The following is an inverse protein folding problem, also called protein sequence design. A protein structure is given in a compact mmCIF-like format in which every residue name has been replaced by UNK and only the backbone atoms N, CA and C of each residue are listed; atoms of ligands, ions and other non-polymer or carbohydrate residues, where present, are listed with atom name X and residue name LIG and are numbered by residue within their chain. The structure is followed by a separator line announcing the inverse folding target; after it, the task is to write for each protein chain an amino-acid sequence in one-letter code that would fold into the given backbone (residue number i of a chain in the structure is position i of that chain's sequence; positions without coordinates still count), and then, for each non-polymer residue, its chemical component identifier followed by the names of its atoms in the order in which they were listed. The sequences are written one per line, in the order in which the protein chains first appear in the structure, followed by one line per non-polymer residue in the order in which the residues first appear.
data_IF_068574866422
#
_entry.id   IF_068574866422
#
_cell.length_a   1.000
_cell.length_b   1.000
_cell.length_c   1.000
_cell.angle_alpha   90.00
_cell.angle_beta   90.00
_cell.angle_gamma   90.00
#
_symmetry.space_group_name_H-M   'P 1'
#
loop_
_entity.id
_entity.type
_entity.pdbx_description
1 polymer ?
#
# COMPACT_ATOMS: atom_id res chain seq x y z
N UNK A 1 16.94 6.51 -14.86
CA UNK A 1 16.50 5.11 -13.96
C UNK A 1 17.60 4.78 -12.70
N UNK A 2 16.96 4.31 -11.57
CA UNK A 2 17.33 3.38 -10.70
C UNK A 2 17.54 2.46 -11.04
N UNK A 3 18.97 1.28 -10.59
CA UNK A 3 19.11 -0.30 -10.02
C UNK A 3 19.62 -0.27 -9.05
N UNK A 4 18.53 -1.27 -9.15
CA UNK A 4 18.89 -2.28 -7.72
C UNK A 4 19.83 -3.53 -7.94
N UNK A 5 20.88 -3.95 -6.79
CA UNK A 5 21.12 -5.20 -7.23
C UNK A 5 21.00 -5.77 -5.97
N UNK A 6 20.33 -7.21 -6.19
CA UNK A 6 20.31 -7.66 -5.11
C UNK A 6 21.19 -9.10 -4.98
N UNK A 7 21.64 -9.36 -4.31
CA UNK A 7 22.51 -10.44 -3.77
C UNK A 7 21.57 -11.61 -3.40
N UNK A 8 21.35 -13.08 -3.93
CA UNK A 8 20.55 -13.75 -3.41
C UNK A 8 21.34 -15.05 -3.81
N UNK A 9 20.86 -16.41 -2.56
CA UNK A 9 21.37 -18.00 -2.32
C UNK A 9 20.73 -18.60 -4.25
N UNK A 10 21.78 -19.27 -4.05
CA UNK A 10 21.58 -20.07 -5.96
C UNK A 10 19.65 -20.63 -5.64
N UNK A 11 19.08 -21.34 -4.47
CA UNK A 11 17.94 -21.99 -4.53
C UNK A 11 16.58 -20.76 -4.92
N UNK A 12 16.77 -19.11 -4.77
CA UNK A 12 16.09 -18.06 -4.34
C UNK A 12 16.42 -17.77 -6.40
N UNK A 13 17.25 -17.78 -6.72
CA UNK A 13 17.40 -17.74 -8.15
C UNK A 13 17.29 -18.66 -9.15
N UNK A 14 17.55 -19.98 -8.94
CA UNK A 14 16.86 -21.20 -9.53
C UNK A 14 15.01 -21.03 -9.67
N UNK A 15 14.68 -20.36 -8.58
CA UNK A 15 13.19 -20.19 -8.22
C UNK A 15 12.67 -19.02 -9.10
N UNK A 16 13.40 -17.85 -8.76
CA UNK A 16 12.81 -16.81 -10.03
C UNK A 16 13.23 -16.68 -10.98
N UNK A 17 13.93 -17.55 -11.51
CA UNK A 17 14.32 -17.94 -12.98
C UNK A 17 13.18 -18.72 -13.56
N UNK A 18 12.79 -20.03 -13.05
CA UNK A 18 11.52 -21.20 -13.50
C UNK A 18 10.25 -20.36 -13.18
N UNK A 19 9.71 -19.17 -12.40
CA UNK A 19 8.61 -18.50 -12.38
C UNK A 19 8.83 -17.11 -13.80
N UNK A 20 10.01 -16.66 -13.81
CA UNK A 20 9.79 -15.50 -14.77
C UNK A 20 9.78 -16.52 -16.22
N UNK A 21 10.19 -17.63 -16.10
CA UNK A 21 10.28 -18.61 -18.10
C UNK A 21 8.41 -19.19 -17.51
N UNK A 22 8.16 -19.48 -16.43
CA UNK A 22 6.31 -19.89 -16.47
C UNK A 22 5.76 -18.68 -17.07
N UNK A 23 5.99 -17.51 -17.08
CA UNK A 23 5.17 -16.29 -17.21
C UNK A 23 5.99 -15.66 -18.65
N UNK A 24 6.85 -16.36 -19.07
CA UNK A 24 7.01 -16.00 -20.59
C UNK A 24 8.02 -14.70 -20.14
N UNK A 25 8.61 -14.44 -19.09
CA UNK A 25 9.37 -12.78 -18.68
C UNK A 25 10.45 -13.04 -18.86
N UNK A 26 11.57 -11.85 -18.98
CA UNK A 26 12.79 -11.97 -18.39
C UNK A 26 12.75 -12.27 -16.50
N UNK A 27 14.03 -12.75 -16.43
CA UNK A 27 13.99 -12.57 -14.35
C UNK A 27 14.01 -11.30 -13.95
N UNK A 28 14.33 -10.04 -14.68
CA UNK A 28 14.69 -8.57 -14.31
C UNK A 28 12.89 -8.18 -14.54
N UNK A 29 12.03 -8.60 -15.76
CA UNK A 29 10.25 -8.31 -15.90
C UNK A 29 9.85 -8.62 -15.08
N UNK A 30 10.02 -9.98 -14.57
CA UNK A 30 9.07 -11.00 -13.70
C UNK A 30 9.40 -10.11 -12.56
N UNK A 31 10.53 -10.02 -12.19
CA UNK A 31 11.11 -9.01 -10.51
C UNK A 31 10.24 -7.93 -10.94
N UNK A 32 10.08 -7.05 -11.75
CA UNK A 32 9.28 -5.69 -11.98
C UNK A 32 8.22 -5.83 -11.45
N UNK A 33 7.92 -6.91 -11.61
CA UNK A 33 6.36 -7.19 -11.99
C UNK A 33 5.58 -7.66 -10.02
N UNK A 34 6.84 -8.52 -9.70
CA UNK A 34 6.66 -8.76 -8.58
C UNK A 34 6.62 -7.79 -7.64
N UNK A 35 7.46 -6.61 -7.56
CA UNK A 35 7.37 -5.63 -6.75
C UNK A 35 6.53 -4.86 -6.95
N UNK A 36 5.67 -3.83 -8.50
CA UNK A 36 4.43 -3.79 -8.45
C UNK A 36 3.41 -4.44 -7.81
N UNK A 37 3.14 -6.06 -8.02
CA UNK A 37 1.86 -6.28 -7.64
C UNK A 37 2.21 -5.93 -5.99
N UNK A 38 2.78 -6.64 -5.46
CA UNK A 38 3.67 -6.61 -4.01
C UNK A 38 3.29 -4.90 -3.36
N UNK A 39 3.59 -4.24 -3.90
CA UNK A 39 3.13 -2.22 -3.77
C UNK A 39 1.82 -2.34 -4.04
N UNK A 40 1.17 -2.19 -4.90
CA UNK A 40 -0.28 -2.42 -4.92
C UNK A 40 -1.12 -2.86 -4.14
N UNK A 41 -0.64 -4.52 -3.31
CA UNK A 41 -1.34 -5.34 -2.85
C UNK A 41 -1.66 -4.71 -1.47
N UNK A 42 0.06 -4.05 -0.70
CA UNK A 42 0.06 -3.21 0.68
C UNK A 42 -0.57 -1.95 0.25
N UNK A 43 -0.84 -1.47 -0.53
CA UNK A 43 -1.63 -0.16 -0.97
C UNK A 43 -3.30 -0.58 -0.25
N UNK A 44 -3.57 -1.64 -1.25
CA UNK A 44 -4.93 -1.80 -1.32
C UNK A 44 -5.17 -2.49 0.24
N UNK A 45 -4.51 -2.80 0.80
CA UNK A 45 -5.19 -3.67 2.02
C UNK A 45 -4.90 -2.72 3.19
N UNK A 46 -3.93 -1.40 2.79
CA UNK A 46 -4.17 -0.27 3.71
C UNK A 46 -5.26 0.62 3.98
N UNK A 47 -5.55 0.87 2.44
CA UNK A 47 -6.65 1.43 1.95
C UNK A 47 -8.12 0.97 3.14
N UNK A 48 -8.32 -0.48 2.54
CA UNK A 48 -9.57 -1.41 2.64
C UNK A 48 -9.31 -1.19 4.94
N UNK A 49 -8.05 -1.54 5.37
CA UNK A 49 -7.79 -1.34 6.60
C UNK A 49 -8.57 -0.09 7.31
N UNK A 50 -8.13 0.94 6.29
CA UNK A 50 -8.70 2.55 6.50
C UNK A 50 -10.08 2.71 6.21
N UNK A 51 -10.41 1.91 5.13
CA UNK A 51 -12.42 2.51 4.95
C UNK A 51 -12.53 1.36 6.47
N UNK A 52 -12.71 0.59 7.10
CA UNK A 52 -12.90 -0.38 7.97
C UNK A 52 -12.92 0.52 9.22
N UNK A 53 -11.71 0.58 9.01
CA UNK A 53 -11.45 1.61 10.89
C UNK A 53 -12.45 3.07 10.87
N UNK A 54 -12.78 3.88 9.59
CA UNK A 54 -13.76 4.92 9.30
C UNK A 54 -14.83 4.56 9.62
N UNK A 55 -15.87 3.29 9.26
CA UNK A 55 -16.83 2.27 9.27
C UNK A 55 -17.13 2.21 11.04
N UNK A 56 -15.99 1.90 11.85
CA UNK A 56 -15.87 1.24 12.85
C UNK A 56 -16.53 2.61 13.98
N UNK A 57 -15.44 3.60 13.03
CA UNK A 57 -15.27 4.99 14.38
C UNK A 57 -16.07 6.14 13.78
N UNK A 58 -17.20 6.02 12.72
CA UNK A 58 -17.83 7.43 12.12
C UNK A 58 -18.67 7.39 13.35
N UNK A 59 -19.34 6.82 13.57
CA UNK A 59 -20.74 6.93 14.71
C UNK A 59 -19.97 7.94 16.13
N UNK A 60 -18.80 7.51 16.61
CA UNK A 60 -18.30 7.83 17.84
C UNK A 60 -17.60 9.37 17.62
N UNK A 61 -17.25 9.46 15.96
CA UNK A 61 -16.30 10.57 16.08
C UNK A 61 -17.49 11.55 15.78
N UNK A 62 -18.59 11.43 15.42
CA UNK A 62 -19.57 12.16 14.60
C UNK A 62 -20.26 12.84 16.07
N UNK A 63 -20.23 12.15 17.39
CA UNK A 63 -20.59 12.61 18.74
C UNK A 63 -20.08 13.30 19.49
N UNK A 64 -18.23 12.73 19.10
CA UNK A 64 -17.53 13.26 19.98
C UNK A 64 -17.40 15.29 19.45
N UNK A 65 -17.46 14.98 18.01
CA UNK A 65 -16.95 16.01 16.97
C UNK A 65 -17.56 16.58 16.06
N UNK A 66 -19.10 15.82 16.19
CA UNK A 66 -20.09 16.42 15.05
C UNK A 66 -20.75 17.63 14.90
N UNK A 67 -20.78 18.16 16.11
CA UNK A 67 -21.39 19.08 16.51
C UNK A 67 -20.15 20.54 16.27
N UNK A 68 -20.23 21.70 15.93
CA UNK A 68 -19.13 22.90 15.93
C UNK A 68 -19.19 23.21 17.28
N UNK A 69 -18.46 23.01 18.10
CA UNK A 69 -18.79 23.89 19.40
C UNK A 69 -18.64 25.61 19.37
N UNK A 70 -19.73 25.80 20.33
CA UNK A 70 -19.96 27.04 19.71
C UNK A 70 -19.47 27.94 20.76
N UNK A 71 -18.14 27.67 20.86
CA UNK A 71 -17.48 28.61 21.97
C UNK A 71 -15.89 28.50 20.61
N UNK A 72 -15.86 28.11 19.56
CA UNK A 72 -14.54 28.46 18.64
C UNK A 72 -15.62 29.16 18.28
N UNK A 73 -14.62 30.42 18.12
CA UNK A 73 -14.77 31.80 17.83
C UNK A 73 -14.39 31.67 15.95
N UNK A 74 -14.55 32.22 15.28
CA UNK A 74 -14.29 32.57 13.76
C UNK A 74 -13.25 32.31 13.24
N UNK A 75 -12.96 31.23 12.62
CA UNK A 75 -11.37 30.43 11.91
C UNK A 75 -11.31 31.51 11.43
N UNK A 76 -10.05 32.26 11.86
CA UNK A 76 -9.31 33.59 11.33
C UNK A 76 -9.07 33.25 10.01
N UNK A 77 -9.67 33.19 8.99
CA UNK A 77 -9.21 33.24 7.55
C UNK A 77 -8.01 33.44 7.52
N UNK A 78 -7.06 32.62 6.94
CA UNK A 78 -5.66 32.80 5.99
C UNK A 78 -5.88 32.83 4.91
#
# INVERSE_FOLDING_TARGET
MKQINVRVDDETAATIEKRAEAAGLTVPEYAKQVLADEGNDVRHRFLAAGAHFTDLFADAFAEEFGAPSTDRGPAAAA
#
